data_IF_140503044242
#
_entry.id   IF_140503044242
#
_cell.length_a   1.000
_cell.length_b   1.000
_cell.length_c   1.000
_cell.angle_alpha   90.00
_cell.angle_beta   90.00
_cell.angle_gamma   90.00
#
_symmetry.space_group_name_H-M   'P 1'
#
loop_
_entity.id
_entity.type
_entity.pdbx_description
1 polymer ?
#
# COMPACT_ATOMS: atom_id res chain seq x y z
N UNK A 1 -9.15 29.42 -1.47
CA UNK A 1 -10.37 28.88 -2.25
C UNK A 1 -10.96 28.30 -1.13
N UNK A 2 -12.13 28.36 -0.98
CA UNK A 2 -13.14 27.10 -0.03
C UNK A 2 -13.30 26.05 -1.08
N UNK A 3 -13.58 25.22 -1.05
CA UNK A 3 -13.46 24.11 -2.09
C UNK A 3 -15.38 24.36 -1.98
N UNK A 4 -16.17 23.87 -3.56
CA UNK A 4 -17.41 24.12 -3.93
C UNK A 4 -18.37 23.36 -3.12
N UNK A 5 -17.40 22.29 -2.27
CA UNK A 5 -18.06 21.32 -2.24
C UNK A 5 -18.60 21.27 0.21
N UNK A 6 -18.14 22.57 0.38
CA UNK A 6 -17.99 22.81 2.06
C UNK A 6 -17.27 22.31 2.77
N UNK A 7 -16.67 21.25 2.39
CA UNK A 7 -15.52 20.36 3.25
C UNK A 7 -15.17 21.17 4.21
N UNK A 8 -15.30 21.08 5.24
CA UNK A 8 -14.81 21.20 6.68
C UNK A 8 -13.40 20.85 6.70
N UNK A 9 -12.34 21.36 7.99
CA UNK A 9 -11.08 21.00 8.11
C UNK A 9 -10.94 19.48 8.00
N UNK A 10 -11.56 18.93 8.87
CA UNK A 10 -12.17 17.21 9.44
C UNK A 10 -12.12 16.68 8.31
N UNK A 11 -12.85 16.99 6.93
CA UNK A 11 -13.33 15.62 6.12
C UNK A 11 -12.39 16.35 5.08
N UNK A 12 -11.66 17.40 5.23
CA UNK A 12 -10.33 17.22 4.25
C UNK A 12 -9.35 16.15 4.67
N UNK A 13 -9.15 16.87 5.89
CA UNK A 13 -8.22 15.81 7.05
C UNK A 13 -8.45 14.14 6.40
N UNK A 14 -9.89 13.99 6.86
CA UNK A 14 -10.17 12.29 6.11
C UNK A 14 -9.85 12.23 4.96
N UNK A 15 -10.10 12.73 3.96
CA UNK A 15 -9.79 12.68 2.78
C UNK A 15 -8.15 12.57 2.41
N UNK A 16 -7.64 13.54 3.04
CA UNK A 16 -6.61 12.84 2.88
C UNK A 16 -5.69 11.91 3.39
N UNK A 17 -6.09 11.48 4.61
CA UNK A 17 -5.96 10.00 5.61
C UNK A 17 -5.89 9.08 4.33
N UNK A 18 -7.75 9.26 3.83
CA UNK A 18 -7.42 8.05 2.86
C UNK A 18 -6.97 8.01 1.46
N UNK A 19 -6.33 8.86 1.32
CA UNK A 19 -5.81 9.08 -0.17
C UNK A 19 -4.16 9.12 0.29
N UNK A 20 -3.54 8.85 1.48
CA UNK A 20 -2.06 8.38 1.85
C UNK A 20 -2.01 7.27 1.74
N UNK A 21 -2.62 6.39 1.61
CA UNK A 21 -2.54 4.53 1.33
C UNK A 21 -1.89 4.53 -0.62
N UNK A 22 -0.97 4.02 -0.74
CA UNK A 22 -0.57 3.70 -1.48
C UNK A 22 -0.33 2.12 -2.27
N UNK A 23 -0.38 1.91 -3.84
CA UNK A 23 -0.34 0.78 -4.29
C UNK A 23 0.51 -0.09 -5.40
N UNK A 24 1.93 0.24 -5.24
CA UNK A 24 2.78 0.62 -6.18
C UNK A 24 2.87 -0.99 -6.96
N UNK A 25 1.64 -1.56 -7.16
CA UNK A 25 1.98 -3.01 -7.65
C UNK A 25 2.65 -3.05 -9.11
N UNK A 26 1.80 -1.81 -10.00
CA UNK A 26 1.98 -1.66 -11.68
C UNK A 26 3.66 -1.49 -11.41
N UNK A 27 3.85 -0.76 -10.54
CA UNK A 27 5.51 0.21 -10.72
C UNK A 27 6.35 -0.93 -10.46
N UNK A 28 6.42 -1.95 -9.19
CA UNK A 28 6.80 -2.89 -9.11
C UNK A 28 6.80 -4.30 -10.00
N UNK A 29 5.98 -4.40 -10.82
CA UNK A 29 5.96 -5.45 -11.64
C UNK A 29 6.54 -5.34 -12.64
N UNK A 30 6.59 -3.50 -13.63
CA UNK A 30 7.70 -3.36 -14.52
C UNK A 30 9.01 -3.26 -13.94
N UNK A 31 9.21 -2.82 -13.19
CA UNK A 31 11.09 -3.17 -12.31
C UNK A 31 11.26 -4.14 -12.36
N UNK A 32 10.51 -5.22 -11.67
CA UNK A 32 10.52 -6.53 -11.71
C UNK A 32 11.28 -7.53 -13.04
N UNK A 33 10.34 -6.82 -14.65
CA UNK A 33 10.30 -7.30 -15.48
C UNK A 33 11.53 -6.45 -16.67
N UNK A 34 11.96 -5.10 -16.14
CA UNK A 34 13.01 -4.84 -16.45
C UNK A 34 14.66 -5.05 -15.80
N UNK A 35 14.48 -5.92 -14.51
CA UNK A 35 15.52 -6.30 -13.87
C UNK A 35 16.30 -5.19 -13.13
N UNK A 36 15.54 -3.58 -12.70
CA UNK A 36 16.23 -2.90 -12.40
C UNK A 36 16.82 -2.27 -11.22
N UNK A 37 16.26 -3.12 -10.39
CA UNK A 37 16.60 -2.98 -8.90
C UNK A 37 15.99 -3.30 -7.77
N UNK A 38 16.27 -4.45 -7.67
CA UNK A 38 15.84 -5.39 -6.39
C UNK A 38 15.40 -4.41 -4.76
N UNK A 39 16.53 -3.64 -4.90
CA UNK A 39 16.47 -2.60 -3.63
C UNK A 39 15.35 -1.79 -3.65
N UNK A 40 15.34 -1.37 -4.94
CA UNK A 40 14.41 -0.14 -5.04
C UNK A 40 12.91 -0.68 -5.20
N UNK A 41 12.36 -1.90 -5.70
CA UNK A 41 11.51 -2.83 -5.37
C UNK A 41 11.28 -3.09 -3.53
N UNK A 42 12.16 -3.50 -2.85
CA UNK A 42 12.01 -3.77 -1.67
C UNK A 42 10.92 -2.46 -0.52
N UNK A 43 12.13 -1.33 -0.98
CA UNK A 43 11.87 -0.08 -0.74
C UNK A 43 10.48 0.61 -1.23
N UNK A 44 10.37 0.28 -1.98
CA UNK A 44 8.68 1.15 -3.23
C UNK A 44 7.25 -0.47 -1.84
N UNK A 45 7.82 -1.34 -1.86
CA UNK A 45 6.74 -2.39 -1.46
C UNK A 45 6.66 -2.12 -0.09
N UNK A 46 7.87 -2.06 0.38
CA UNK A 46 8.12 -2.21 2.13
C UNK A 46 7.26 -0.43 2.51
N UNK A 47 7.23 0.62 1.51
CA UNK A 47 6.86 2.02 1.99
C UNK A 47 5.75 1.61 2.18
N UNK A 48 4.96 0.86 1.03
CA UNK A 48 3.19 1.03 0.75
C UNK A 48 3.16 0.26 2.01
N UNK A 49 3.02 -1.11 2.22
CA UNK A 49 2.77 -2.37 2.79
C UNK A 49 2.35 -1.44 4.38
N UNK A 50 3.57 -0.61 4.89
CA UNK A 50 3.52 0.43 5.88
C UNK A 50 2.41 1.57 6.18
N UNK A 51 2.95 1.90 4.69
CA UNK A 51 1.79 3.53 4.66
C UNK A 51 0.22 2.83 4.67
N UNK A 52 -0.29 1.54 4.24
CA UNK A 52 -1.90 0.46 4.08
C UNK A 52 -1.98 0.90 5.36
N UNK A 53 -0.83 0.35 6.72
CA UNK A 53 -1.44 0.03 7.98
C UNK A 53 -2.23 1.51 8.78
N UNK A 54 -1.05 2.33 8.40
CA UNK A 54 -0.73 3.66 9.11
C UNK A 54 -2.32 4.10 8.21
N UNK A 55 -2.09 4.73 7.13
CA UNK A 55 -3.33 5.30 6.72
C UNK A 55 -4.16 4.84 7.49
N UNK A 56 -5.04 3.52 7.52
CA UNK A 56 -6.01 2.90 8.33
C UNK A 56 -6.47 3.93 9.54
N UNK A 57 -4.86 3.69 10.39
CA UNK A 57 -4.94 4.16 11.87
C UNK A 57 -5.26 5.66 11.48
N UNK A 58 -4.59 6.47 10.77
CA UNK A 58 -4.88 7.84 10.79
C UNK A 58 -6.76 8.10 10.03
N UNK A 59 -7.01 7.55 8.76
CA UNK A 59 -7.99 7.46 8.57
C UNK A 59 -9.62 7.06 9.65
N UNK A 60 -9.38 6.26 10.75
CA UNK A 60 -10.11 5.91 11.67
C UNK A 60 -10.05 7.25 12.56
N UNK A 61 -8.85 7.75 13.01
CA UNK A 61 -8.85 8.85 13.52
C UNK A 61 -9.50 10.36 13.08
N UNK A 62 -9.36 10.45 11.52
CA UNK A 62 -10.36 11.28 10.94
C UNK A 62 -11.84 11.40 10.96
N UNK A 63 -12.02 10.49 10.68
CA UNK A 63 -13.79 9.52 11.19
C UNK A 63 -14.11 9.75 12.12
N UNK A 64 -13.25 9.82 13.31
CA UNK A 64 -14.15 9.99 14.56
C UNK A 64 -14.50 11.29 14.84
N UNK A 65 -13.24 12.26 14.24
CA UNK A 65 -13.24 13.94 14.05
C UNK A 65 -14.49 14.24 13.31
N UNK A 66 -14.97 13.75 11.93
CA UNK A 66 -15.78 14.04 11.12
C UNK A 66 -17.33 13.66 11.89
N UNK A 67 -17.14 12.76 12.76
CA UNK A 67 -18.80 11.92 13.10
C UNK A 67 -18.78 12.97 14.92
N UNK A 68 -17.98 13.74 15.01
CA UNK A 68 -18.14 14.87 16.22
C UNK A 68 -17.20 14.88 17.32
N UNK A 69 -16.42 13.46 17.49
CA UNK A 69 -15.09 13.54 18.30
C UNK A 69 -14.36 14.64 17.90
N UNK A 70 -14.19 15.26 19.46
CA UNK A 70 -12.79 16.70 19.22
C UNK A 70 -11.75 16.28 20.25
N UNK A 71 -10.63 16.29 19.76
CA UNK A 71 -9.23 15.86 19.77
C UNK A 71 -8.51 16.74 20.19
N UNK A 72 -7.59 17.00 21.17
CA UNK A 72 -6.52 17.74 21.49
C UNK A 72 -5.38 17.09 21.02
N UNK A 73 -4.30 17.61 20.61
CA UNK A 73 -2.77 17.12 20.57
C UNK A 73 -2.54 16.49 21.17
N UNK A 74 -2.63 16.14 22.42
CA UNK A 74 -2.59 15.19 23.44
C UNK A 74 -3.09 13.67 23.01
N UNK A 75 -4.28 14.12 23.24
CA UNK A 75 -5.34 13.17 22.70
C UNK A 75 -4.96 12.60 21.04
N UNK A 76 -4.98 13.22 19.98
CA UNK A 76 -4.11 12.36 18.84
C UNK A 76 -3.27 11.85 18.99
N UNK A 77 -1.99 12.45 20.24
CA UNK A 77 -0.97 11.14 19.71
C UNK A 77 -1.23 10.26 20.99
N UNK A 78 -1.89 10.08 21.85
CA UNK A 78 -2.26 9.10 22.44
C UNK A 78 -2.85 7.67 21.55
N UNK A 79 -3.91 8.38 20.94
CA UNK A 79 -4.74 8.03 19.89
C UNK A 79 -4.17 6.70 19.02
N UNK A 80 -3.06 7.80 18.43
CA UNK A 80 -2.25 7.23 17.16
C UNK A 80 -1.24 6.16 17.91
N UNK A 81 -0.41 6.83 18.93
CA UNK A 81 0.06 5.86 19.87
C UNK A 81 -0.20 4.36 20.32
N UNK A 82 -1.39 4.70 21.16
CA UNK A 82 -2.04 3.25 21.61
C UNK A 82 -2.66 2.59 20.08
N UNK A 83 -3.71 3.07 19.45
CA UNK A 83 -4.24 1.91 18.18
C UNK A 83 -2.64 0.99 17.44
N UNK A 84 -1.65 1.96 17.32
CA UNK A 84 -0.62 1.82 16.34
C UNK A 84 -0.05 0.25 17.13
N UNK A 85 0.57 0.58 18.08
CA UNK A 85 1.44 -0.07 19.31
C UNK A 85 0.39 -1.30 19.77
N UNK A 86 -0.90 -1.01 19.93
CA UNK A 86 -1.57 -2.20 20.39
C UNK A 86 -2.05 -3.54 19.21
N UNK A 87 -2.27 -2.86 18.26
CA UNK A 87 -2.75 -3.48 16.74
C UNK A 87 -1.30 -4.19 16.30
N UNK A 88 0.49 -3.49 16.92
CA UNK A 88 1.36 -4.24 16.26
C UNK A 88 1.53 -5.19 17.67
N UNK A 89 1.41 -5.57 18.65
CA UNK A 89 1.97 -5.92 19.84
C UNK A 89 0.77 -6.93 19.51
N UNK A 90 -0.57 -7.12 19.14
CA UNK A 90 -1.48 -8.03 19.26
C UNK A 90 -0.95 -9.20 17.92
N UNK A 91 -0.92 -8.37 17.15
CA UNK A 91 -0.34 -9.24 15.64
C UNK A 91 0.88 -10.09 15.71
N UNK A 92 1.52 -9.79 16.36
CA UNK A 92 2.82 -10.54 17.20
C UNK A 92 2.42 -11.36 18.05
N UNK A 93 1.11 -11.08 18.94
CA UNK A 93 1.32 -12.13 19.97
C UNK A 93 0.37 -13.39 19.21
N UNK A 94 -0.75 -12.85 18.00
CA UNK A 94 -1.45 -14.23 17.06
C UNK A 94 -0.24 -14.82 16.34
N UNK A 95 0.83 -13.97 15.97
CA UNK A 95 1.32 -14.71 14.81
C UNK A 95 2.77 -15.56 16.12
N UNK A 96 3.29 -15.23 17.14
CA UNK A 96 3.83 -16.30 17.99
C UNK A 96 2.65 -17.13 18.60
N UNK A 97 1.66 -17.03 18.60
CA UNK A 97 0.52 -18.51 19.23
C UNK A 97 0.33 -19.21 17.98
N UNK A 98 0.07 -18.59 16.62
CA UNK A 98 -0.33 -19.12 15.68
C UNK A 98 1.56 -20.45 15.02
N UNK A 99 2.55 -19.69 15.56
CA UNK A 99 3.45 -20.44 15.28
C UNK A 99 3.86 -21.26 15.90
N UNK A 100 3.93 -21.17 17.23
CA UNK A 100 3.62 -22.43 18.39
C UNK A 100 3.09 -23.25 17.98
N UNK A 101 1.97 -23.16 17.29
CA UNK A 101 0.85 -24.15 16.82
C UNK A 101 0.63 -24.60 15.90
N UNK A 102 1.25 -24.28 14.72
CA UNK A 102 2.08 -24.66 13.78
C UNK A 102 3.03 -25.56 13.71
N UNK A 103 4.00 -24.94 14.87
CA UNK A 103 5.31 -26.32 15.86
C UNK A 103 4.26 -27.97 15.99
N UNK A 104 3.18 -27.92 16.16
CA UNK A 104 3.15 -29.06 16.76
C UNK A 104 2.11 -29.77 15.48
N UNK A 105 2.20 -29.36 14.48
CA UNK A 105 1.99 -29.74 12.83
C UNK A 105 2.67 -30.16 12.02
N UNK A 106 3.09 -30.93 11.39
CA UNK A 106 4.05 -31.75 10.41
C UNK A 106 3.82 -31.69 9.45
N UNK A 107 4.52 -31.25 8.39
CA UNK A 107 4.69 -31.12 7.18
C UNK A 107 2.96 -31.45 6.51
N UNK A 108 1.84 -30.52 6.47
CA UNK A 108 0.75 -30.18 5.84
C UNK A 108 0.64 -28.56 5.09
N UNK A 109 0.67 -29.27 3.93
CA UNK A 109 0.94 -27.48 3.22
C UNK A 109 -0.64 -26.89 3.44
N UNK A 110 -1.89 -27.73 3.18
CA UNK A 110 -2.91 -27.26 3.36
C UNK A 110 -3.66 -27.32 4.81
N UNK A 111 -3.21 -27.65 6.06
CA UNK A 111 -3.17 -27.42 6.95
C UNK A 111 -2.54 -25.88 7.08
N UNK A 112 -1.41 -25.74 7.12
CA UNK A 112 -0.59 -24.28 7.22
C UNK A 112 -0.92 -23.14 6.76
N UNK A 113 -1.72 -23.08 5.07
CA UNK A 113 -2.64 -22.58 4.60
C UNK A 113 -3.90 -22.22 4.92
N UNK A 114 -4.92 -22.96 5.53
CA UNK A 114 -5.92 -22.64 6.46
C UNK A 114 -5.63 -22.33 7.60
N UNK A 115 -4.65 -22.79 8.48
CA UNK A 115 -4.83 -21.64 9.60
C UNK A 115 -3.90 -20.57 9.70
N UNK A 116 -2.57 -20.05 8.45
CA UNK A 116 -1.98 -19.07 8.36
C UNK A 116 -4.07 -17.94 7.57
N UNK A 117 -4.50 -18.41 6.76
CA UNK A 117 -5.61 -17.89 6.48
C UNK A 117 -6.94 -17.31 7.94
N UNK A 118 -7.46 -18.51 8.51
CA UNK A 118 -8.06 -18.76 9.84
C UNK A 118 -7.30 -17.07 11.04
N UNK A 119 -5.86 -17.38 11.00
CA UNK A 119 -5.54 -17.06 11.79
C UNK A 119 -5.73 -15.26 11.70
N UNK A 120 -5.18 -15.13 10.04
CA UNK A 120 -5.39 -13.78 9.55
C UNK A 120 -6.70 -12.90 9.87
N UNK A 121 -7.57 -13.91 9.57
CA UNK A 121 -9.35 -13.23 9.67
C UNK A 121 -9.51 -13.06 10.90
N UNK A 122 -9.14 -14.42 12.10
CA UNK A 122 -9.59 -13.41 13.18
C UNK A 122 -8.48 -12.31 14.18
N UNK A 123 -7.62 -12.28 13.84
CA UNK A 123 -6.56 -11.50 14.09
C UNK A 123 -7.39 -10.26 13.66
N UNK A 124 -7.61 -9.95 12.56
CA UNK A 124 -8.41 -8.76 11.56
C UNK A 124 -9.89 -8.34 12.46
N UNK A 125 -10.47 -9.33 12.84
CA UNK A 125 -11.75 -9.19 13.41
C UNK A 125 -12.38 -8.99 14.73
N UNK A 126 -11.14 -9.45 15.69
CA UNK A 126 -11.15 -9.75 17.19
C UNK A 126 -10.28 -8.78 17.23
N UNK A 127 -9.39 -7.82 16.70
CA UNK A 127 -8.69 -6.74 16.84
C UNK A 127 -9.43 -5.54 16.61
N UNK A 128 -9.51 -5.52 15.20
CA UNK A 128 -10.57 -4.56 15.15
C UNK A 128 -12.11 -3.92 15.94
N UNK A 129 -12.77 -5.44 15.67
CA UNK A 129 -14.10 -5.13 16.65
C UNK A 129 -14.59 -5.09 18.05
N UNK A 130 -13.76 -6.12 18.42
CA UNK A 130 -13.85 -5.85 20.13
C UNK A 130 -12.82 -5.14 21.13
N UNK A 131 -11.23 -4.58 19.97
CA UNK A 131 -10.71 -3.82 20.83
C UNK A 131 -10.76 -2.29 19.95
N UNK A 132 -10.95 -2.15 19.39
CA UNK A 132 -11.58 -1.60 18.39
C UNK A 132 -9.64 -0.71 18.10
N UNK A 133 -9.11 -1.33 17.69
CA UNK A 133 -7.66 -1.05 16.98
C UNK A 133 -7.83 -1.22 15.66
N UNK A 134 -6.46 -0.91 15.12
CA UNK A 134 -6.65 -1.49 13.24
C UNK A 134 -6.33 -2.66 13.11
N UNK A 135 -7.33 -3.25 12.77
CA UNK A 135 -7.26 -4.65 12.25
C UNK A 135 -5.92 -5.34 11.24
N UNK A 136 -6.36 -3.95 10.03
CA UNK A 136 -5.43 -4.17 8.87
C UNK A 136 -3.81 -4.08 9.12
N UNK A 137 -3.72 -2.77 9.96
CA UNK A 137 -2.03 -3.10 11.20
C UNK A 137 -1.69 -4.30 11.73
N UNK A 138 -2.79 -4.52 12.28
CA UNK A 138 -2.36 -5.80 13.05
C UNK A 138 -2.15 -7.41 12.05
N UNK A 139 -2.96 -7.25 10.91
CA UNK A 139 -2.45 -8.61 10.08
C UNK A 139 -1.04 -8.31 9.51
N UNK A 140 -1.00 -6.88 9.23
CA UNK A 140 0.41 -6.49 8.48
C UNK A 140 1.44 -7.09 9.74
N UNK A 141 1.74 -6.56 10.68
CA UNK A 141 2.29 -6.59 11.92
C UNK A 141 2.35 -8.55 11.81
N UNK A 142 1.26 -9.09 11.66
CA UNK A 142 1.65 -10.66 11.47
C UNK A 142 2.20 -11.64 10.33
N UNK A 143 2.01 -10.68 9.14
CA UNK A 143 2.23 -11.36 8.11
C UNK A 143 4.11 -11.08 8.11
N UNK A 144 4.10 -9.87 8.38
CA UNK A 144 5.63 -9.41 8.72
C UNK A 144 6.62 -10.52 9.99
N UNK A 145 5.79 -10.74 10.49
CA UNK A 145 6.29 -11.62 11.75
C UNK A 145 6.66 -12.91 11.06
N UNK A 146 5.56 -13.72 10.21
CA UNK A 146 5.43 -14.74 9.07
C UNK A 146 6.64 -14.58 8.73
N UNK A 147 6.73 -13.74 7.47
CA UNK A 147 7.99 -13.49 6.55
C UNK A 147 9.25 -13.56 7.33
N UNK A 148 9.81 -12.78 8.75
CA UNK A 148 10.94 -13.14 9.05
C UNK A 148 11.20 -14.99 9.60
N UNK A 149 10.29 -15.16 10.06
CA UNK A 149 10.15 -16.76 11.06
C UNK A 149 10.17 -17.78 10.15
N UNK A 150 9.58 -17.40 8.60
CA UNK A 150 8.93 -18.30 7.54
C UNK A 150 10.38 -19.59 7.55
N UNK A 151 11.64 -19.05 7.53
CA UNK A 151 12.90 -19.93 7.39
C UNK A 151 12.87 -20.37 8.50
N UNK A 152 12.51 -20.50 9.75
CA UNK A 152 13.04 -21.26 10.72
C UNK A 152 11.64 -22.07 10.51
N UNK A 153 10.61 -21.39 10.28
CA UNK A 153 9.28 -22.62 11.08
C UNK A 153 8.71 -23.38 10.00
N UNK A 154 8.69 -23.15 8.42
CA UNK A 154 7.96 -24.00 7.60
C UNK A 154 9.49 -24.56 6.40
N UNK A 155 9.57 -26.05 7.03
CA UNK A 155 10.95 -26.36 5.68
C UNK A 155 9.90 -26.88 4.58
N UNK A 156 10.84 -27.09 3.88
CA UNK A 156 10.83 -27.67 2.11
C UNK A 156 10.08 -27.13 1.49
N UNK A 157 9.24 -27.79 0.17
CA UNK A 157 8.52 -26.99 -0.55
C UNK A 157 7.47 -26.39 -0.16
N UNK A 158 6.79 -26.64 1.40
CA UNK A 158 5.70 -25.69 1.57
C UNK A 158 5.61 -24.18 1.48
N UNK A 159 6.75 -23.99 1.53
CA UNK A 159 7.03 -22.21 1.79
C UNK A 159 6.80 -21.30 -0.04
N UNK A 160 7.10 -22.05 -1.05
CA UNK A 160 6.55 -22.12 -1.81
C UNK A 160 5.27 -21.96 -2.04
N UNK A 161 4.33 -23.53 -1.88
CA UNK A 161 2.53 -23.32 -2.09
C UNK A 161 2.26 -22.45 -0.95
N UNK A 162 2.39 -22.12 -0.23
CA UNK A 162 1.88 -20.92 0.74
C UNK A 162 2.42 -19.54 0.14
N UNK A 163 3.35 -19.72 -0.57
CA UNK A 163 3.91 -17.92 -1.62
C UNK A 163 2.67 -17.86 -2.26
N UNK A 164 2.83 -19.00 -3.61
CA UNK A 164 1.37 -18.63 -4.37
C UNK A 164 0.28 -18.79 -4.12
N UNK A 165 -0.16 -19.28 -2.72
CA UNK A 165 -1.40 -19.45 -2.47
C UNK A 165 -2.14 -17.86 -1.54
N UNK A 166 -0.93 -17.45 -1.12
CA UNK A 166 -1.49 -15.74 -0.87
C UNK A 166 -1.07 -15.04 -2.01
N UNK A 167 -0.34 -14.84 -3.03
CA UNK A 167 -0.19 -14.56 -4.30
C UNK A 167 -1.44 -14.89 -4.95
N UNK A 168 -2.29 -15.75 -5.12
CA UNK A 168 -3.66 -15.78 -5.34
C UNK A 168 -4.65 -15.43 -4.72
N UNK A 169 -4.68 -15.83 -3.61
CA UNK A 169 -5.73 -14.89 -2.78
C UNK A 169 -5.29 -13.52 -3.06
N UNK A 170 -4.58 -12.70 -2.74
CA UNK A 170 -4.26 -11.36 -2.85
C UNK A 170 -4.75 -10.98 -4.41
N UNK A 171 -4.34 -11.83 -5.52
CA UNK A 171 -4.81 -11.26 -7.11
C UNK A 171 -6.23 -11.48 -6.89
N UNK A 172 -7.32 -12.28 -6.26
CA UNK A 172 -8.28 -11.97 -6.45
C UNK A 172 -8.74 -11.09 -5.78
N UNK A 173 -8.39 -10.95 -4.28
CA UNK A 173 -9.31 -9.50 -3.78
C UNK A 173 -9.04 -8.60 -4.33
N UNK A 174 -7.99 -8.06 -4.96
CA UNK A 174 -7.54 -6.86 -6.16
C UNK A 174 -8.95 -6.55 -7.21
N UNK A 175 -9.06 -8.03 -7.80
CA UNK A 175 -9.61 -7.68 -9.53
C UNK A 175 -11.02 -7.54 -8.71
N UNK A 176 -11.19 -8.10 -7.70
CA UNK A 176 -12.76 -7.69 -7.04
C UNK A 176 -12.77 -6.46 -6.35
N UNK A 177 -12.03 -5.98 -5.91
CA UNK A 177 -11.87 -4.68 -4.96
C UNK A 177 -12.13 -3.76 -6.76
N UNK A 178 -11.04 -3.93 -7.52
CA UNK A 178 -11.08 -3.02 -8.57
C UNK A 178 -12.44 -2.77 -9.05
N UNK A 179 -12.94 -4.36 -9.51
CA UNK A 179 -14.36 -4.51 -10.46
C UNK A 179 -15.54 -3.66 -9.76
N UNK A 180 -15.58 -4.08 -7.93
CA UNK A 180 -16.78 -3.21 -7.54
C UNK A 180 -16.38 -1.67 -7.64
N UNK A 181 -15.15 -0.97 -7.53
CA UNK A 181 -15.02 0.02 -7.07
C UNK A 181 -15.10 0.54 -8.42
N UNK A 182 -15.04 0.16 -10.06
CA UNK A 182 -15.40 0.73 -11.48
C UNK A 182 -17.33 0.07 -11.54
N UNK A 183 -17.43 -0.41 -10.78
CA UNK A 183 -18.98 -0.46 -11.07
C UNK A 183 -20.03 0.34 -10.20
N UNK A 184 -18.98 1.07 -8.88
CA UNK A 184 -19.34 2.04 -8.06
C UNK A 184 -19.63 3.57 -8.60
N UNK A 185 -18.36 3.23 -9.37
CA UNK A 185 -17.76 4.75 -10.01
C UNK A 185 -18.77 4.67 -11.60
N UNK A 186 -19.16 3.68 -12.14
CA UNK A 186 -19.85 3.68 -13.71
C UNK A 186 -21.80 3.85 -13.03
N UNK A 187 -21.84 3.48 -12.00
CA UNK A 187 -22.52 4.08 -10.96
C UNK A 187 -23.38 5.18 -10.90
N UNK A 188 -22.44 5.80 -10.18
CA UNK A 188 -22.57 7.34 -9.94
C UNK A 188 -22.38 7.99 -10.99
N UNK A 189 -21.55 7.86 -11.92
CA UNK A 189 -21.60 8.28 -13.76
C UNK A 189 -23.07 8.70 -14.40
N UNK A 190 -23.54 7.04 -14.65
CA UNK A 190 -24.12 6.93 -15.60
C UNK A 190 -25.79 6.68 -14.70
N UNK A 191 -25.95 6.79 -13.36
CA UNK A 191 -27.49 6.62 -12.75
C UNK A 191 -27.66 7.83 -12.25
N UNK A 192 -27.16 8.44 -11.20
CA UNK A 192 -27.03 9.86 -11.33
C UNK A 192 -26.83 10.87 -12.42
N UNK A 193 -27.96 11.05 -13.08
CA UNK A 193 -28.85 12.40 -13.80
C UNK A 193 -28.75 13.51 -13.14
N UNK A 194 -27.83 13.60 -12.26
CA UNK A 194 -26.89 14.76 -11.50
C UNK A 194 -26.86 15.56 -12.50
N UNK A 195 -27.05 16.39 -12.95
CA UNK A 195 -26.41 17.60 -13.84
C UNK A 195 -24.73 17.58 -14.37
N UNK A 196 -24.76 16.89 -15.16
CA UNK A 196 -23.73 16.96 -15.76
C UNK A 196 -23.51 19.00 -16.39
N UNK A 197 -24.48 19.27 -16.78
CA UNK A 197 -25.10 20.57 -17.23
C UNK A 197 -24.44 21.57 -16.39
N UNK A 198 -23.81 21.58 -15.22
CA UNK A 198 -23.39 22.66 -14.23
C UNK A 198 -21.70 22.46 -13.74
N UNK A 199 -20.60 21.58 -13.89
CA UNK A 199 -19.78 20.83 -13.18
C UNK A 199 -18.45 20.76 -13.90
N UNK A 200 -18.62 21.63 -15.09
CA UNK A 200 -17.14 21.59 -15.39
C UNK A 200 -16.13 22.08 -14.56
N UNK A 201 -16.52 22.60 -13.43
CA UNK A 201 -15.64 22.60 -12.38
C UNK A 201 -14.61 21.17 -11.10
N UNK A 202 -15.87 20.51 -11.19
CA UNK A 202 -15.82 19.04 -10.70
C UNK A 202 -14.72 18.74 -11.52
N UNK A 203 -14.21 18.04 -12.63
CA UNK A 203 -13.53 17.50 -13.38
C UNK A 203 -12.13 18.38 -12.79
N UNK A 204 -12.43 19.77 -13.22
CA UNK A 204 -11.02 20.64 -12.55
C UNK A 204 -10.58 20.40 -12.01
N UNK A 205 -11.57 19.78 -10.27
CA UNK A 205 -11.02 19.64 -9.33
C UNK A 205 -10.46 18.41 -8.73
N UNK A 206 -10.88 17.57 -9.52
CA UNK A 206 -10.69 15.92 -9.34
C UNK A 206 -8.47 16.43 -10.16
N UNK A 207 -8.83 17.56 -11.54
CA UNK A 207 -7.36 17.24 -11.56
C UNK A 207 -6.29 18.12 -11.02
N UNK A 208 -7.06 19.09 -10.54
CA UNK A 208 -5.82 19.84 -9.08
C UNK A 208 -5.91 19.21 -8.15
N UNK A 209 -6.56 18.15 -7.44
CA UNK A 209 -6.38 17.23 -6.46
C UNK A 209 -5.72 16.16 -6.78
N UNK A 210 -5.69 15.86 -8.17
CA UNK A 210 -4.23 14.73 -8.63
C UNK A 210 -3.09 15.57 -8.58
N UNK A 211 -2.90 16.53 -8.50
CA UNK A 211 -1.40 17.12 -8.78
C UNK A 211 -1.15 17.72 -7.10
N UNK A 212 -2.22 18.11 -6.48
CA UNK A 212 -2.23 17.96 -5.32
C UNK A 212 -1.33 16.91 -4.66
N UNK A 213 -1.39 15.84 -5.05
CA UNK A 213 -1.04 14.20 -4.40
C UNK A 213 -0.23 14.46 -4.90
N UNK A 214 0.26 14.73 -6.13
CA UNK A 214 1.70 14.08 -6.24
C UNK A 214 2.48 15.29 -6.07
N UNK A 215 2.11 16.72 -5.55
CA UNK A 215 3.28 17.29 -5.26
C UNK A 215 3.02 17.16 -3.74
N UNK A 216 2.15 16.47 -2.90
CA UNK A 216 2.44 16.41 -1.37
C UNK A 216 3.61 15.40 -1.37
N UNK A 217 3.26 14.40 -2.37
CA UNK A 217 4.27 13.19 -2.12
C UNK A 217 6.15 13.63 -2.68
N UNK A 218 5.68 14.35 -3.69
CA UNK A 218 7.47 14.93 -3.53
C UNK A 218 7.75 16.12 -2.52
N UNK A 219 6.94 16.55 -2.26
CA UNK A 219 7.26 17.65 -1.20
C UNK A 219 7.79 16.49 0.27
N UNK A 220 6.86 15.74 0.41
CA UNK A 220 7.22 14.66 1.63
C UNK A 220 8.88 13.87 1.38
N UNK A 221 8.64 13.36 0.14
CA UNK A 221 10.29 12.67 -0.55
C UNK A 221 11.36 13.37 -0.54
N UNK A 222 10.93 14.45 -0.94
CA UNK A 222 11.95 15.78 -0.84
C UNK A 222 12.75 16.25 -0.14
N UNK A 223 11.38 16.57 0.96
CA UNK A 223 12.34 16.90 2.91
C UNK A 223 12.88 15.19 3.43
N UNK A 224 11.89 14.22 3.08
CA UNK A 224 13.13 12.88 3.46
C UNK A 224 14.61 12.67 2.83
N UNK A 225 14.63 13.01 1.72
CA UNK A 225 15.80 13.08 0.87
C UNK A 225 16.87 12.90 1.76
N UNK A 226 17.66 13.97 2.21
CA UNK A 226 18.37 14.23 2.85
C UNK A 226 18.62 12.56 3.88
N UNK A 227 17.60 12.27 4.90
CA UNK A 227 17.66 11.64 5.56
C UNK A 227 17.52 10.03 5.00
N UNK A 228 16.87 9.85 4.17
CA UNK A 228 16.80 8.66 2.84
C UNK A 228 18.23 8.51 2.46
N UNK A 229 19.19 9.64 1.74
CA UNK A 229 20.38 9.71 1.45
C UNK A 229 21.87 8.47 2.59
N UNK A 230 21.27 8.97 3.55
CA UNK A 230 22.17 8.89 4.71
C UNK A 230 21.98 7.57 5.25
N UNK A 231 20.47 7.13 5.28
CA UNK A 231 20.45 5.99 6.46
C UNK A 231 20.24 4.80 5.50
N UNK A 232 20.05 3.57 6.18
CA UNK A 232 19.41 2.15 5.23
C UNK A 232 20.48 2.13 4.29
N UNK A 233 20.33 1.61 2.83
CA UNK A 233 20.42 1.40 1.58
C UNK A 233 21.15 2.71 0.77
N UNK A 234 20.61 3.70 1.04
CA UNK A 234 21.08 4.95 0.71
C UNK A 234 19.96 5.39 -0.25
N UNK A 235 19.84 6.50 -0.77
CA UNK A 235 18.61 6.78 -2.15
C UNK A 235 19.10 7.68 -3.03
N UNK A 236 19.54 7.13 -4.03
CA UNK A 236 20.10 8.47 -5.70
C UNK A 236 19.04 9.28 -5.66
N UNK A 237 18.91 9.80 -5.89
CA UNK A 237 18.52 11.02 -7.00
C UNK A 237 17.57 10.30 -7.77
N UNK A 238 17.90 9.75 -8.52
CA UNK A 238 16.67 9.07 -9.51
C UNK A 238 16.59 7.95 -9.01
N UNK A 239 16.64 7.10 -7.93
CA UNK A 239 15.45 6.42 -7.40
C UNK A 239 14.29 7.35 -6.30
N UNK A 240 14.99 8.32 -6.22
CA UNK A 240 13.68 9.56 -5.33
C UNK A 240 13.04 10.01 -6.23
N UNK A 241 13.36 9.89 -7.44
CA UNK A 241 12.09 10.51 -8.55
C UNK A 241 11.37 9.22 -8.94
N UNK A 242 11.86 7.98 -9.03
CA UNK A 242 10.60 6.49 -9.36
C UNK A 242 10.32 6.84 -7.91
N UNK A 243 10.99 6.52 -6.75
CA UNK A 243 9.66 6.44 -5.05
C UNK A 243 8.42 7.60 -5.54
N UNK A 244 8.71 8.76 -5.85
CA UNK A 244 7.21 10.14 -6.02
C UNK A 244 6.79 9.61 -7.05
N UNK A 245 7.12 8.91 -8.42
CA UNK A 245 6.34 8.82 -9.32
C UNK A 245 5.80 7.33 -9.02
N UNK A 246 6.04 6.57 -8.23
CA UNK A 246 5.75 4.69 -7.91
C UNK A 246 4.21 4.81 -6.91
N UNK A 247 4.04 6.28 -6.53
CA UNK A 247 2.68 6.07 -5.68
C UNK A 247 1.81 6.45 -6.32
N UNK A 248 1.16 5.53 -6.86
CA UNK A 248 -0.34 4.63 -7.02
C UNK A 248 -0.87 4.18 -5.99
N UNK A 249 -2.19 4.93 -6.58
CA UNK A 249 -3.21 4.90 -5.03
C UNK A 249 -4.23 3.58 -5.60
N UNK A 250 -4.45 2.89 -4.61
CA UNK A 250 -4.91 1.35 -5.09
C UNK A 250 -5.90 1.11 -3.93
N UNK A 251 -6.29 -0.39 -4.18
CA UNK A 251 -7.31 -0.99 -3.26
C UNK A 251 -8.04 -0.42 -1.49
N UNK A 252 -6.66 -0.11 -1.00
CA UNK A 252 -6.71 0.32 0.30
C UNK A 252 -7.41 1.47 0.19
N UNK A 253 -7.34 2.46 -0.45
CA UNK A 253 -7.84 3.70 -0.31
C UNK A 253 -9.33 3.67 -1.09
N UNK A 254 -9.46 3.25 -1.78
CA UNK A 254 -11.04 2.84 -2.56
C UNK A 254 -11.87 1.66 -1.56
N UNK A 255 -11.54 0.80 -0.46
CA UNK A 255 -12.14 0.20 -0.01
C UNK A 255 -12.57 1.05 1.53
N UNK A 256 -11.61 1.74 1.95
CA UNK A 256 -12.09 2.99 2.62
C UNK A 256 -13.04 4.21 2.00
N UNK A 257 -12.94 3.78 0.51
CA UNK A 257 -13.26 5.50 0.03
C UNK A 257 -14.95 4.34 -0.04
N UNK A 258 -15.75 3.54 -0.13
CA UNK A 258 -16.78 2.76 0.23
C UNK A 258 -17.54 3.28 1.08
N UNK A 259 -16.76 2.93 2.26
CA UNK A 259 -17.36 3.46 3.56
C UNK A 259 -18.19 5.00 3.96
N UNK A 260 -17.19 5.74 3.10
CA UNK A 260 -17.20 7.29 2.94
C UNK A 260 -17.65 7.88 1.98
N UNK A 261 -18.93 8.34 1.23
CA UNK A 261 -19.26 8.86 -0.18
C UNK A 261 -18.30 9.79 -1.24
N UNK A 262 -17.07 9.45 -0.59
CA UNK A 262 -15.89 10.02 -1.46
C UNK A 262 -15.51 9.40 -2.24
N UNK A 263 -16.41 8.94 -3.32
CA UNK A 263 -16.58 7.62 -4.03
C UNK A 263 -15.63 8.08 -5.45
N UNK A 264 -16.13 9.14 -5.81
CA UNK A 264 -15.74 10.03 -7.04
C UNK A 264 -14.44 10.24 -7.21
N UNK A 265 -14.08 11.49 -6.11
CA UNK A 265 -12.57 11.91 -6.01
C UNK A 265 -11.44 10.83 -5.39
N UNK A 266 -11.80 9.87 -4.64
CA UNK A 266 -10.45 8.55 -4.34
C UNK A 266 -10.59 7.40 -5.66
N UNK A 267 -11.94 6.98 -6.29
CA UNK A 267 -12.25 6.65 -7.56
C UNK A 267 -11.26 7.03 -8.90
N UNK A 268 -11.45 8.90 -8.76
CA UNK A 268 -10.58 9.21 -10.27
C UNK A 268 -9.56 9.27 -10.10
N UNK A 269 -8.46 9.30 -9.10
CA UNK A 269 -7.55 9.98 -8.73
C UNK A 269 -6.82 8.43 -8.65
N UNK A 270 -7.45 6.98 -8.14
CA UNK A 270 -6.98 6.05 -8.56
C UNK A 270 -6.96 5.62 -9.47
N UNK A 271 -7.60 5.69 -10.68
CA UNK A 271 -7.61 5.76 -12.07
C UNK A 271 -6.29 6.66 -12.31
N UNK A 272 -6.63 8.05 -12.47
CA UNK A 272 -5.78 8.56 -12.77
C UNK A 272 -3.96 8.39 -12.36
N UNK A 273 -4.04 8.11 -11.03
CA UNK A 273 -2.52 7.63 -11.03
C UNK A 273 -2.01 6.00 -11.74
N UNK A 274 -3.40 5.22 -11.77
CA UNK A 274 -2.87 4.12 -12.24
C UNK A 274 -2.18 3.96 -14.09
N UNK A 275 -3.28 5.15 -14.37
CA UNK A 275 -3.31 5.11 -15.91
C UNK A 275 -2.07 5.96 -16.01
N UNK A 276 -2.31 7.24 -15.64
CA UNK A 276 -1.00 8.18 -15.98
C UNK A 276 0.30 7.80 -15.36
N UNK A 277 0.62 7.43 -14.21
CA UNK A 277 1.81 7.16 -13.52
C UNK A 277 2.40 5.80 -14.24
N UNK A 278 1.12 4.88 -13.76
CA UNK A 278 1.66 3.23 -14.03
C UNK A 278 1.64 3.28 -16.09
N UNK A 279 1.45 3.52 -16.67
CA UNK A 279 1.70 3.90 -17.88
C UNK A 279 2.62 4.31 -18.00
N UNK A 280 3.47 5.57 -17.57
CA UNK A 280 4.69 6.37 -17.86
C UNK A 280 5.42 5.92 -16.88
N UNK A 281 5.69 5.22 -16.13
CA UNK A 281 6.57 4.42 -15.30
C UNK A 281 8.21 3.78 -16.34
N UNK A 282 7.23 2.95 -16.89
CA UNK A 282 8.14 2.15 -18.17
C UNK A 282 9.16 3.48 -19.16
N UNK A 283 8.42 4.46 -19.09
CA UNK A 283 9.33 5.54 -19.91
C UNK A 283 9.95 6.32 -18.79
N UNK A 284 9.86 6.99 -18.05
CA UNK A 284 10.48 7.43 -16.66
C UNK A 284 11.54 6.38 -16.70
N UNK A 285 11.78 5.12 -16.34
CA UNK A 285 13.07 4.44 -15.98
C UNK A 285 13.63 4.35 -16.88
N UNK A 286 13.44 4.38 -18.63
CA UNK A 286 14.00 4.49 -19.55
C UNK A 286 14.95 5.96 -19.54
N UNK A 287 14.18 6.74 -19.09
CA UNK A 287 14.07 8.70 -19.19
C UNK A 287 15.65 8.55 -18.64
N UNK A 288 15.45 7.81 -17.28
CA UNK A 288 16.55 7.75 -16.08
C UNK A 288 17.93 6.96 -16.21
N UNK A 289 18.09 6.32 -17.43
CA UNK A 289 18.53 5.42 -17.93
C UNK A 289 19.05 3.69 -16.67
N UNK A 290 17.48 3.83 -15.85
CA UNK A 290 17.64 2.66 -14.75
C UNK A 290 17.22 1.42 -15.43
N UNK A 291 16.72 1.16 -17.03
CA UNK A 291 17.18 -0.14 -17.69
C UNK A 291 18.51 -0.84 -18.36
N UNK A 292 19.71 -0.26 -17.83
CA UNK A 292 20.79 -0.80 -18.03
C UNK A 292 21.49 -1.94 -16.78
N UNK A 293 20.82 -1.78 -15.84
CA UNK A 293 21.44 -2.13 -14.42
C UNK A 293 21.63 -3.71 -14.33
N UNK A 294 21.19 -4.54 -15.47
CA UNK A 294 21.23 -6.23 -15.66
C UNK A 294 22.45 -6.49 -15.73
N UNK A 295 23.05 -6.20 -17.12
CA UNK A 295 24.01 -6.50 -17.76
C UNK A 295 25.44 -6.85 -17.05
N UNK A 296 25.63 -6.26 -15.86
CA UNK A 296 26.92 -6.26 -15.35
C UNK A 296 27.15 -7.01 -13.94
N UNK A 297 25.80 -8.12 -13.92
CA UNK A 297 26.41 -8.90 -12.79
C UNK A 297 25.98 -10.52 -12.96
N UNK A 298 25.84 -10.76 -14.21
CA UNK A 298 25.36 -12.09 -14.17
C UNK A 298 26.74 -13.00 -14.33
N UNK A 299 27.51 -13.26 -13.33
CA UNK A 299 28.37 -14.01 -13.24
C UNK A 299 27.55 -15.58 -13.02
N UNK A 300 28.05 -16.41 -13.88
CA UNK A 300 27.63 -17.70 -13.92
C UNK A 300 28.18 -18.51 -12.87
N UNK A 301 27.50 -19.42 -12.27
CA UNK A 301 27.76 -20.13 -11.44
C UNK A 301 28.76 -21.44 -11.97
N UNK A 302 29.19 -21.65 -13.17
CA UNK A 302 30.02 -22.78 -13.12
C UNK A 302 31.10 -22.63 -13.73
N UNK A 303 31.72 -21.04 -14.50
CA UNK A 303 32.78 -21.17 -14.93
C UNK A 303 33.89 -20.13 -14.39
N UNK A 304 33.36 -19.58 -13.75
CA UNK A 304 34.46 -18.43 -12.88
C UNK A 304 34.50 -17.49 -14.29
N UNK A 305 34.45 -16.71 -14.95
CA UNK A 305 34.70 -16.18 -15.57
C UNK A 305 33.62 -14.82 -15.86
N UNK A 306 34.17 -13.69 -15.29
CA UNK A 306 33.08 -12.77 -15.85
C UNK A 306 33.69 -12.05 -17.05
N UNK A 307 32.94 -12.16 -18.12
CA UNK A 307 33.08 -11.08 -19.53
C UNK A 307 32.38 -10.27 -19.66
N UNK A 308 33.77 -9.35 -18.98
CA UNK A 308 33.08 -7.83 -19.66
C UNK A 308 33.39 -7.79 -21.33
N UNK A 309 32.56 -7.32 -21.24
CA UNK A 309 32.70 -7.00 -23.11
C UNK A 309 32.96 -5.65 -23.14
N UNK A 310 34.20 -5.56 -23.64
CA UNK A 310 34.79 -4.25 -24.36
C UNK A 310 33.98 -4.24 -26.06
N UNK A 311 33.68 -3.24 -26.53
CA UNK A 311 32.92 -3.18 -27.76
C UNK A 311 32.10 -2.49 -28.33
#
# INVERSE_FOLDING_TARGET
>A
LTSPYDWNWETSLLLGGLLSATDPVAVVAVLKELGTSKKLSTIIEGESLMNDGVSVVVYQLFLQMVLGRSFNTGSILMFLSEVSLGAVALGLAFAIISLLWLGFTFNDTILEMTLTLAVSYIAFYTVQDALKYSGILTVTALGMFYAAFAKTTFKGDNRRSLHDFWEIVAYIANTIIFILSGVIIADGVLRHNVHFERHGTSWGFLLLLYFYVQMARAAVVGALYLLLRYFGYGLDFKEAIIIVWSGLRGAVSLSLALSVKFVFFTGGIVFLTLILNGSTTQFLLHALGMDNLSVTKVCKPVTGQCLTRDG
#
